data_IF_531917776851
#
_entry.id   IF_531917776851
#
_cell.length_a   1.000
_cell.length_b   1.000
_cell.length_c   1.000
_cell.angle_alpha   90.00
_cell.angle_beta   90.00
_cell.angle_gamma   90.00
#
_symmetry.space_group_name_H-M   'P 1'
#
loop_
_entity.id
_entity.type
_entity.pdbx_description
1 polymer ?
#
# COMPACT_ATOMS: atom_id res chain seq x y z
N UNK A 1 -13.01 20.38 5.53
CA UNK A 1 -12.22 20.60 4.34
C UNK A 1 -13.44 21.06 3.09
N UNK A 2 -12.54 22.24 2.32
CA UNK A 2 -13.41 22.93 1.50
C UNK A 2 -13.39 22.09 0.25
N UNK A 3 -14.47 21.65 -0.47
CA UNK A 3 -14.16 20.97 -2.06
C UNK A 3 -13.36 21.72 -2.95
N UNK A 4 -12.65 21.06 -3.68
CA UNK A 4 -11.65 21.39 -4.37
C UNK A 4 -10.24 21.32 -4.62
N UNK A 5 -9.94 20.36 -3.24
CA UNK A 5 -8.41 20.13 -3.30
C UNK A 5 -8.03 19.17 -4.12
N UNK A 6 -6.19 19.49 -4.34
CA UNK A 6 -5.39 18.54 -5.06
C UNK A 6 -5.36 16.88 -4.24
N UNK A 7 -5.63 15.79 -4.31
CA UNK A 7 -5.51 15.00 -3.62
C UNK A 7 -3.90 14.47 -3.90
N UNK A 8 -3.02 14.02 -3.83
CA UNK A 8 -1.23 13.49 -4.04
C UNK A 8 -2.07 12.58 -4.72
N UNK A 9 -1.35 11.64 -5.62
CA UNK A 9 -1.63 10.51 -6.94
C UNK A 9 -0.89 9.20 -5.39
N UNK A 10 -1.97 8.86 -5.18
CA UNK A 10 -2.44 7.32 -4.34
C UNK A 10 -1.17 7.31 -3.96
N UNK A 11 -0.60 5.64 -3.98
CA UNK A 11 0.15 5.13 -3.51
C UNK A 11 0.45 4.02 -4.71
N UNK A 12 1.64 3.56 -4.41
CA UNK A 12 1.81 2.45 -5.44
C UNK A 12 2.03 1.29 -4.23
N UNK A 13 1.87 -0.30 -4.43
CA UNK A 13 2.18 -1.19 -4.17
C UNK A 13 2.72 -2.24 -4.89
N UNK A 14 3.66 -2.96 -4.80
CA UNK A 14 4.35 -4.10 -5.56
C UNK A 14 5.13 -4.87 -4.30
N UNK A 15 4.51 -6.50 -4.87
CA UNK A 15 5.08 -7.46 -4.24
C UNK A 15 6.25 -7.78 -5.00
N UNK A 16 7.61 -7.92 -4.41
CA UNK A 16 9.02 -8.28 -5.02
C UNK A 16 8.82 -7.36 -6.37
N UNK A 17 8.73 -7.99 -7.37
CA UNK A 17 8.84 -7.72 -8.99
C UNK A 17 7.74 -7.71 -9.45
N UNK A 18 6.80 -8.35 -8.70
CA UNK A 18 5.13 -9.02 -9.42
C UNK A 18 4.89 -7.19 -9.97
N UNK A 19 3.43 -7.40 -10.22
CA UNK A 19 2.82 -6.52 -10.56
C UNK A 19 1.97 -5.47 -9.79
N UNK A 20 2.59 -3.87 -10.43
CA UNK A 20 2.05 -2.73 -9.24
C UNK A 20 0.92 -2.59 -9.28
N UNK A 21 -0.02 -2.50 -7.99
CA UNK A 21 -0.88 -1.85 -7.39
C UNK A 21 -1.34 -0.15 -7.63
N UNK A 22 -2.16 0.04 -8.04
CA UNK A 22 -2.26 1.69 -7.95
C UNK A 22 -3.93 1.76 -6.80
N UNK A 23 -3.26 2.45 -5.38
CA UNK A 23 -4.16 2.87 -4.49
C UNK A 23 -4.19 4.20 -4.27
N UNK A 24 -5.69 4.68 -4.50
CA UNK A 24 -6.49 5.94 -3.81
C UNK A 24 -6.38 6.07 -3.01
N UNK A 25 -5.89 7.19 -2.37
CA UNK A 25 -5.55 8.33 -1.59
C UNK A 25 -7.18 8.30 -0.87
N UNK A 26 -8.04 7.83 0.38
CA UNK A 26 -9.47 8.33 0.14
C UNK A 26 -9.57 9.56 1.40
N UNK A 27 -8.51 9.71 2.31
CA UNK A 27 -8.83 10.98 3.25
C UNK A 27 -7.28 11.00 4.12
N UNK A 28 -6.89 12.39 4.12
CA UNK A 28 -5.84 12.87 4.78
C UNK A 28 -6.17 13.66 6.45
N UNK A 29 -5.75 13.17 7.00
CA UNK A 29 -6.31 13.65 8.96
C UNK A 29 -4.82 13.80 9.43
N UNK A 30 -4.86 14.39 10.44
CA UNK A 30 -3.67 14.51 11.60
C UNK A 30 -2.58 13.73 11.64
N UNK A 31 -2.64 12.54 11.55
CA UNK A 31 -2.18 11.21 11.69
C UNK A 31 -1.43 10.45 11.00
N UNK A 32 -2.19 11.33 9.40
CA UNK A 32 -1.65 10.76 8.26
C UNK A 32 -3.24 10.71 7.04
N UNK A 33 -2.65 9.42 5.71
CA UNK A 33 -3.39 9.63 4.57
C UNK A 33 -4.12 8.20 4.87
N UNK A 34 -5.16 8.15 5.09
CA UNK A 34 -5.71 6.59 5.00
C UNK A 34 -5.82 6.23 3.00
N UNK A 35 -6.03 5.24 2.87
CA UNK A 35 -5.65 3.81 1.58
C UNK A 35 -6.65 3.13 1.87
N UNK A 36 -7.61 2.64 1.32
CA UNK A 36 -8.74 1.58 1.18
C UNK A 36 -8.70 0.77 -0.03
N UNK A 37 -7.89 -0.42 0.21
CA UNK A 37 -7.85 -1.49 -1.10
C UNK A 37 -8.44 -2.98 -0.58
N UNK A 38 -8.95 -3.36 -1.20
CA UNK A 38 -9.52 -4.72 -1.17
C UNK A 38 -7.86 -6.23 -1.48
N UNK A 39 -7.64 -7.09 -0.75
CA UNK A 39 -6.86 -7.91 -0.79
C UNK A 39 -7.89 -8.79 -1.87
N UNK A 40 -8.04 -8.83 -3.22
CA UNK A 40 -8.77 -10.09 -4.05
C UNK A 40 -7.41 -11.36 -3.60
N UNK A 41 -7.91 -12.05 -4.44
CA UNK A 41 -7.48 -14.13 -4.09
C UNK A 41 -5.67 -14.18 -4.84
N UNK A 42 -5.47 -13.25 -5.70
CA UNK A 42 -4.16 -13.06 -6.24
C UNK A 42 -3.26 -12.26 -5.63
N UNK A 43 -3.73 -10.85 -5.01
CA UNK A 43 -3.17 -9.75 -4.29
C UNK A 43 -2.94 -10.55 -2.99
N UNK A 44 -3.64 -11.59 -2.67
CA UNK A 44 -3.36 -12.11 -1.03
C UNK A 44 -2.68 -13.34 -1.36
N UNK A 45 -2.60 -14.37 -2.62
CA UNK A 45 -1.65 -14.93 -2.77
C UNK A 45 -0.17 -14.61 -3.14
N UNK A 46 0.03 -13.73 -4.10
CA UNK A 46 1.10 -12.60 -3.63
C UNK A 46 1.76 -12.27 -2.81
N UNK A 47 0.68 -11.83 -1.37
CA UNK A 47 1.17 -11.78 0.25
C UNK A 47 1.86 -12.70 0.52
N UNK A 48 1.17 -13.89 0.69
CA UNK A 48 1.47 -15.27 1.26
C UNK A 48 2.91 -15.33 0.67
N UNK A 49 3.31 -15.82 -0.95
CA UNK A 49 4.57 -16.32 -1.64
C UNK A 49 5.42 -15.26 -1.31
N UNK A 50 5.00 -13.96 -1.17
CA UNK A 50 6.38 -12.90 -1.44
C UNK A 50 7.34 -13.09 -0.57
N UNK A 51 8.44 -12.04 -0.59
CA UNK A 51 9.27 -12.06 0.63
C UNK A 51 9.00 -10.22 1.19
N UNK A 52 9.09 -9.64 -0.26
CA UNK A 52 9.10 -7.84 0.43
C UNK A 52 7.93 -7.49 -0.34
N UNK A 53 7.39 -6.80 0.29
CA UNK A 53 6.70 -5.32 -0.66
C UNK A 53 7.13 -4.21 -0.41
N UNK A 54 6.97 -3.40 -1.59
CA UNK A 54 7.22 -1.93 -1.64
C UNK A 54 5.99 -0.81 -2.02
N UNK A 55 6.24 0.00 -0.88
CA UNK A 55 5.09 0.90 -0.88
C UNK A 55 5.46 2.05 -1.34
N UNK A 56 5.10 2.75 -2.73
CA UNK A 56 5.60 4.06 -3.16
C UNK A 56 4.49 4.88 -3.33
N UNK A 57 5.36 6.31 -3.04
CA UNK A 57 4.16 7.52 -3.04
C UNK A 57 5.19 9.17 -2.96
N UNK A 58 4.66 9.93 -3.20
CA UNK A 58 5.38 11.18 -3.30
C UNK A 58 5.70 11.92 -2.30
N UNK A 59 6.32 12.32 -1.63
CA UNK A 59 6.63 13.47 -0.60
C UNK A 59 6.33 14.61 -0.83
N UNK A 60 6.37 15.34 0.23
CA UNK A 60 5.62 17.32 -0.02
C UNK A 60 6.62 17.44 -1.13
N UNK A 61 7.99 17.28 -1.57
CA UNK A 61 8.92 18.07 -2.64
C UNK A 61 8.78 16.90 -3.75
N UNK A 62 7.43 16.10 -3.90
CA UNK A 62 7.31 15.63 -4.85
C UNK A 62 8.01 14.74 -5.22
N UNK A 63 9.07 13.72 -4.53
CA UNK A 63 10.18 12.63 -5.16
C UNK A 63 9.53 11.56 -4.48
N UNK A 64 9.89 10.60 -5.48
CA UNK A 64 9.23 9.58 -4.81
C UNK A 64 10.15 9.06 -4.00
N UNK A 65 8.94 8.31 -2.64
CA UNK A 65 9.58 7.70 -1.33
C UNK A 65 9.12 6.69 -1.53
N UNK A 66 10.03 5.49 -1.51
CA UNK A 66 9.60 4.04 -1.29
C UNK A 66 10.36 3.31 -0.16
N UNK A 67 8.93 2.76 0.49
CA UNK A 67 9.04 1.86 1.88
C UNK A 67 8.98 0.63 1.29
N UNK A 68 10.41 -0.34 1.45
CA UNK A 68 10.22 -1.93 2.00
C UNK A 68 9.66 -2.29 2.86
N UNK A 69 8.74 -3.33 3.27
CA UNK A 69 7.78 -3.65 4.24
C UNK A 69 8.05 -5.33 4.08
N UNK A 70 8.58 -6.15 4.95
CA UNK A 70 9.13 -7.05 5.20
C UNK A 70 7.67 -8.07 4.94
N UNK A 71 7.31 -9.14 3.95
CA UNK A 71 6.35 -10.35 4.03
C UNK A 71 6.80 -11.37 5.51
N UNK A 72 7.75 -11.39 5.52
CA UNK A 72 7.98 -12.48 6.46
C UNK A 72 7.29 -12.54 7.97
N UNK A 73 6.27 -14.15 7.94
CA UNK A 73 5.72 -13.85 8.94
C UNK A 73 4.18 -13.72 8.52
N UNK A 74 3.97 -13.13 7.37
CA UNK A 74 2.39 -12.83 6.84
C UNK A 74 1.55 -13.47 6.92
N UNK A 75 2.11 -14.81 6.78
CA UNK A 75 0.74 -16.22 6.25
C UNK A 75 0.97 -16.90 7.79
N UNK A 76 1.64 -16.67 9.01
CA UNK A 76 1.42 -17.28 9.87
C UNK A 76 0.39 -16.10 10.57
N UNK A 77 0.64 -14.75 10.65
CA UNK A 77 -0.16 -13.82 10.92
C UNK A 77 -1.66 -13.92 10.61
N UNK A 78 -1.63 -14.76 9.68
CA UNK A 78 -2.93 -14.27 8.17
C UNK A 78 -3.74 -15.82 8.92
N UNK A 79 -3.50 -16.63 9.84
CA UNK A 79 -3.70 -17.92 9.93
C UNK A 79 -4.44 -17.67 11.10
N UNK A 80 -3.67 -17.03 11.88
CA UNK A 80 -4.26 -16.90 13.39
C UNK A 80 -5.38 -15.85 13.37
N UNK A 81 -5.64 -15.06 12.71
CA UNK A 81 -6.69 -14.44 12.43
C UNK A 81 -8.46 -15.20 11.67
N UNK A 82 -7.97 -16.18 11.25
CA UNK A 82 -8.81 -17.56 11.06
C UNK A 82 -9.42 -18.36 12.19
#
# INVERSE_FOLDING_TARGET
MPLGIYLPPGLTLQVDDGQIYEMAIEICGLKGCRVRFSFDENLLNLFKRGASAKITFSGSDQKPIKVPVSLKGFMAALKDLK
#
